data_IF_237900536522
#
_entry.id   IF_237900536522
#
_cell.length_a   1.000
_cell.length_b   1.000
_cell.length_c   1.000
_cell.angle_alpha   90.00
_cell.angle_beta   90.00
_cell.angle_gamma   90.00
#
_symmetry.space_group_name_H-M   'P 1'
#
loop_
_entity.id
_entity.type
_entity.pdbx_description
1 polymer ?
#
# COMPACT_ATOMS: atom_id res chain seq x y z
N UNK A 1 -12.27 5.35 1.46
CA UNK A 1 -12.73 4.73 2.40
C UNK A 1 -12.15 5.09 3.64
N UNK A 2 -12.17 6.30 4.47
CA UNK A 2 -11.30 6.52 5.55
C UNK A 2 -12.13 5.40 6.65
N UNK A 3 -11.65 4.89 7.44
CA UNK A 3 -11.60 4.58 9.22
C UNK A 3 -11.65 4.60 10.11
N UNK A 4 -12.67 5.12 10.80
CA UNK A 4 -12.48 5.71 12.23
C UNK A 4 -12.89 4.71 13.43
N UNK A 5 -13.84 3.71 13.07
CA UNK A 5 -14.57 3.23 14.15
C UNK A 5 -15.86 2.10 13.11
N UNK A 6 -15.58 0.98 13.77
CA UNK A 6 -16.75 -0.26 12.99
C UNK A 6 -18.30 0.48 12.95
N UNK A 7 -18.61 1.58 13.74
CA UNK A 7 -20.45 2.07 13.87
C UNK A 7 -20.32 2.86 12.48
N UNK A 8 -19.01 3.93 12.53
CA UNK A 8 -19.38 5.20 11.57
C UNK A 8 -18.91 4.20 9.83
N UNK A 9 -18.19 3.29 9.94
CA UNK A 9 -18.04 2.11 8.73
C UNK A 9 -19.08 1.91 8.38
N UNK A 10 -19.90 0.90 9.22
CA UNK A 10 -21.69 0.14 9.22
C UNK A 10 -22.58 1.84 8.29
N UNK A 11 -22.50 2.86 9.03
CA UNK A 11 -23.13 3.51 8.35
C UNK A 11 -22.70 4.48 7.02
N UNK A 12 -21.56 4.28 6.62
CA UNK A 12 -21.22 5.26 5.67
C UNK A 12 -20.63 4.67 4.48
N UNK A 13 -19.83 3.81 4.51
CA UNK A 13 -18.98 2.46 3.66
C UNK A 13 -20.72 2.31 2.54
N UNK A 14 -20.53 2.00 1.77
CA UNK A 14 -21.57 0.97 0.52
C UNK A 14 -21.66 -0.13 0.79
N UNK A 15 -22.58 -0.16 1.11
CA UNK A 15 -23.65 -1.90 1.38
C UNK A 15 -23.43 -3.10 0.62
N UNK A 16 -22.92 -2.89 -0.76
CA UNK A 16 -22.24 -4.04 -1.56
C UNK A 16 -21.18 -4.52 -1.25
N UNK A 17 -20.31 -3.58 -0.18
CA UNK A 17 -18.73 -4.26 -0.33
C UNK A 17 -18.28 -3.62 0.95
N UNK A 18 -18.98 -2.94 1.88
CA UNK A 18 -18.86 -2.96 3.11
C UNK A 18 -18.61 -3.81 4.23
N UNK A 19 -18.94 -5.16 4.20
CA UNK A 19 -18.92 -6.14 5.11
C UNK A 19 -17.39 -6.74 5.18
N UNK A 20 -17.40 -6.85 3.47
CA UNK A 20 -15.87 -7.67 2.86
C UNK A 20 -15.00 -6.74 3.10
N UNK A 21 -15.29 -5.22 2.95
CA UNK A 21 -13.78 -4.29 2.69
C UNK A 21 -13.32 -4.20 4.46
N UNK A 22 -14.92 -3.93 5.24
CA UNK A 22 -14.42 -4.20 6.97
C UNK A 22 -13.50 -5.33 7.51
N UNK A 23 -13.82 -6.50 6.92
CA UNK A 23 -12.94 -7.42 7.46
C UNK A 23 -11.93 -7.41 6.85
N UNK A 24 -11.38 -7.74 6.02
CA UNK A 24 -10.26 -7.16 4.75
C UNK A 24 -8.88 -6.25 6.00
N UNK A 25 -9.71 -5.28 5.71
CA UNK A 25 -9.35 -3.89 6.70
C UNK A 25 -8.67 -4.82 7.85
N UNK A 26 -9.66 -5.45 8.72
CA UNK A 26 -9.02 -5.80 10.00
C UNK A 26 -8.02 -6.89 10.17
N UNK A 27 -8.33 -7.80 9.27
CA UNK A 27 -7.34 -8.98 9.01
C UNK A 27 -5.99 -8.38 8.28
N UNK A 28 -5.77 -7.07 7.53
CA UNK A 28 -4.69 -6.77 7.14
C UNK A 28 -4.13 -6.15 7.99
N UNK A 29 -4.98 -5.51 8.79
CA UNK A 29 -4.17 -4.15 10.55
C UNK A 29 -3.43 -5.08 11.46
N UNK A 30 -4.15 -6.51 11.33
CA UNK A 30 -3.13 -7.50 12.53
C UNK A 30 -1.81 -7.79 11.95
N UNK A 31 -1.62 -7.94 10.54
CA UNK A 31 -0.55 -8.06 9.33
C UNK A 31 0.23 -7.42 9.87
N UNK A 32 -0.21 -6.01 9.36
CA UNK A 32 0.52 -4.97 10.23
C UNK A 32 1.29 -4.50 11.20
N UNK A 33 0.46 -4.91 12.32
CA UNK A 33 0.89 -4.89 13.45
C UNK A 33 2.34 -5.67 13.50
N UNK A 34 2.04 -7.13 13.36
CA UNK A 34 2.91 -8.05 12.95
C UNK A 34 4.42 -7.68 11.92
N UNK A 35 3.94 -6.88 11.04
CA UNK A 35 5.19 -6.56 10.15
C UNK A 35 5.70 -5.40 11.01
N UNK A 36 5.16 -4.39 11.43
CA UNK A 36 5.51 -3.42 12.04
C UNK A 36 6.78 -3.60 13.48
N UNK A 37 5.92 -4.67 14.12
CA UNK A 37 6.88 -5.39 15.38
C UNK A 37 8.34 -5.73 14.82
N UNK A 38 8.44 -6.53 13.65
CA UNK A 38 9.60 -7.26 13.14
C UNK A 38 10.21 -6.42 12.29
N UNK A 39 9.82 -5.32 11.71
CA UNK A 39 10.67 -4.48 11.25
C UNK A 39 11.61 -3.29 12.14
N UNK A 40 10.76 -2.93 12.94
CA UNK A 40 11.68 -1.87 13.99
C UNK A 40 12.21 -2.71 15.31
N UNK A 41 11.37 -4.15 15.53
CA UNK A 41 12.51 -4.90 16.62
C UNK A 41 13.85 -5.03 15.46
N UNK A 42 14.10 -5.56 14.61
CA UNK A 42 15.26 -5.95 13.68
C UNK A 42 16.12 -4.31 13.72
N UNK A 43 15.68 -3.48 14.14
CA UNK A 43 16.52 -2.43 14.75
C UNK A 43 16.80 -1.96 16.32
N UNK A 44 16.23 -2.72 17.15
CA UNK A 44 16.53 -2.56 18.32
C UNK A 44 15.62 -1.65 19.20
N UNK A 45 14.39 -2.02 18.62
CA UNK A 45 12.95 -1.04 18.84
C UNK A 45 12.15 -1.80 19.94
N UNK A 46 11.92 -1.22 21.17
CA UNK A 46 11.00 -2.56 22.00
C UNK A 46 9.50 -1.48 21.73
N UNK A 47 8.69 -2.00 21.10
CA UNK A 47 7.54 -1.79 20.83
C UNK A 47 6.44 -2.17 22.20
N UNK A 48 5.65 -1.36 22.84
CA UNK A 48 4.31 -2.16 23.08
C UNK A 48 2.93 -1.79 22.35
N UNK A 49 2.18 -2.12 22.56
CA UNK A 49 0.97 -1.72 21.65
C UNK A 49 0.41 -0.14 21.77
N UNK A 50 0.44 0.25 22.27
CA UNK A 50 0.12 1.70 22.52
C UNK A 50 1.13 2.29 21.31
N UNK A 51 2.39 2.15 21.01
CA UNK A 51 3.44 2.92 20.19
C UNK A 51 3.13 2.41 18.93
N UNK A 52 3.01 0.83 18.78
CA UNK A 52 2.17 0.27 17.67
C UNK A 52 1.44 1.09 16.70
N UNK A 53 -0.04 0.99 17.89
CA UNK A 53 -1.25 1.57 17.58
C UNK A 53 -0.58 3.25 17.10
N UNK A 54 -0.02 3.88 17.79
CA UNK A 54 0.72 5.05 17.46
C UNK A 54 0.94 5.33 16.01
N UNK A 55 1.63 4.42 15.01
CA UNK A 55 2.79 4.42 14.10
C UNK A 55 1.62 3.74 12.72
N UNK A 56 0.61 3.15 13.38
CA UNK A 56 -0.16 2.75 12.00
C UNK A 56 -1.71 3.02 12.44
N UNK A 57 -2.18 3.97 13.32
CA UNK A 57 -3.30 4.60 14.44
C UNK A 57 -4.92 4.52 12.41
N UNK A 58 -4.38 5.66 12.21
CA UNK A 58 -5.00 5.91 10.80
C UNK A 58 -4.94 5.22 9.64
N UNK A 59 -6.19 4.88 9.11
CA UNK A 59 -6.50 3.55 8.27
C UNK A 59 -7.03 4.12 7.29
N UNK A 60 -6.67 3.58 5.93
CA UNK A 60 -7.96 4.00 4.59
C UNK A 60 -7.98 2.83 3.86
N UNK A 61 -9.20 2.65 2.87
CA UNK A 61 -9.04 1.80 1.95
C UNK A 61 -9.23 2.63 1.01
N UNK A 62 -8.74 2.36 -0.21
CA UNK A 62 -9.19 2.79 -1.71
C UNK A 62 -9.75 1.91 -2.42
N UNK A 63 -10.82 1.64 -3.50
CA UNK A 63 -11.16 1.17 -4.58
C UNK A 63 -10.52 1.26 -5.75
N UNK A 64 -10.13 1.23 -6.07
CA UNK A 64 -9.51 2.00 -7.24
C UNK A 64 -9.79 0.71 -8.42
N UNK A 65 -10.93 1.43 -9.61
CA UNK A 65 -10.75 1.12 -11.22
C UNK A 65 -10.29 1.77 -12.14
N UNK A 66 -9.74 0.95 -13.07
CA UNK A 66 -8.61 1.61 -13.81
C UNK A 66 -9.49 1.16 -15.33
N UNK A 67 -10.08 2.02 -16.07
CA UNK A 67 -10.65 1.36 -17.02
C UNK A 67 -9.81 1.19 -18.67
N UNK A 68 -9.96 0.02 -19.86
CA UNK A 68 -9.08 0.22 -20.55
C UNK A 68 -8.85 1.38 -21.32
N UNK A 69 -7.41 1.90 -21.99
CA UNK A 69 -6.61 2.87 -21.84
C UNK A 69 -6.96 2.85 -23.58
N UNK A 70 -7.53 3.69 -24.72
CA UNK A 70 -7.42 3.23 -26.02
C UNK A 70 -5.55 3.51 -26.81
N UNK A 71 -4.98 4.56 -25.49
CA UNK A 71 -3.59 5.24 -25.73
C UNK A 71 -2.78 5.23 -24.65
N UNK A 72 -1.91 4.14 -24.01
CA UNK A 72 -1.87 3.58 -22.98
C UNK A 72 -0.40 3.97 -22.41
N UNK A 73 0.37 4.98 -23.34
CA UNK A 73 1.74 5.37 -23.52
C UNK A 73 0.95 7.12 -22.99
N UNK A 74 -0.17 7.57 -23.27
CA UNK A 74 -0.12 8.94 -23.12
C UNK A 74 -0.93 9.52 -22.16
N UNK A 75 -0.62 8.26 -21.16
CA UNK A 75 -1.47 8.31 -19.57
C UNK A 75 -0.84 7.69 -18.87
N UNK A 76 -1.39 7.62 -17.92
CA UNK A 76 -1.40 6.59 -16.39
C UNK A 76 -1.92 6.96 -15.21
N UNK A 77 -2.65 5.44 -14.91
CA UNK A 77 -3.52 5.51 -13.52
C UNK A 77 -2.82 5.90 -12.37
N UNK A 78 -1.44 6.24 -12.12
CA UNK A 78 -1.21 6.56 -11.06
C UNK A 78 0.24 7.18 -11.35
N UNK A 79 0.40 8.66 -11.26
CA UNK A 79 1.79 8.99 -11.72
C UNK A 79 2.96 8.65 -10.38
N UNK A 80 3.76 8.83 -10.58
CA UNK A 80 5.29 8.98 -9.95
C UNK A 80 4.96 9.54 -8.79
N UNK A 81 5.06 8.81 -7.37
CA UNK A 81 4.74 9.03 -5.72
C UNK A 81 5.80 8.21 -5.33
N UNK A 82 5.79 8.24 -3.95
CA UNK A 82 6.43 7.49 -3.22
C UNK A 82 5.05 7.66 -1.94
N UNK A 83 4.61 6.61 -1.42
CA UNK A 83 3.73 6.66 -0.29
C UNK A 83 4.28 7.42 1.10
N UNK A 84 3.07 8.24 1.76
CA UNK A 84 3.21 9.27 2.38
C UNK A 84 3.20 8.29 4.13
N UNK A 85 2.66 7.07 3.91
CA UNK A 85 2.17 6.48 5.69
C UNK A 85 2.87 5.73 6.11
N UNK A 86 2.74 4.81 6.58
CA UNK A 86 3.57 4.17 7.28
C UNK A 86 4.02 2.65 6.53
N UNK A 87 2.72 1.77 6.12
CA UNK A 87 3.23 0.45 5.79
C UNK A 87 1.81 0.88 4.46
N UNK A 88 1.88 1.10 3.23
CA UNK A 88 0.91 0.30 2.11
C UNK A 88 0.67 -1.13 1.70
N UNK A 89 -0.46 -1.58 1.47
CA UNK A 89 -0.80 -2.95 1.38
C UNK A 89 -1.38 -3.10 -0.03
N UNK A 90 -1.38 -3.78 -0.79
CA UNK A 90 -2.08 -3.60 -2.15
C UNK A 90 -2.40 -5.21 -2.12
N UNK A 91 -3.74 -5.42 -2.30
CA UNK A 91 -4.34 -6.40 -2.97
C UNK A 91 -4.34 -5.87 -4.76
N UNK A 92 -3.33 -7.07 -5.73
CA UNK A 92 -3.83 -6.63 -6.75
C UNK A 92 -4.83 -7.75 -7.81
N UNK A 93 -5.64 -7.30 -9.16
CA UNK A 93 -5.85 -8.26 -10.01
C UNK A 93 -5.35 -9.20 -10.70
N UNK A 94 -5.33 -9.52 -11.39
CA UNK A 94 -4.42 -10.58 -12.23
C UNK A 94 -4.08 -9.57 -13.66
N UNK A 95 -3.95 -8.92 -13.46
CA UNK A 95 -3.69 -7.62 -14.84
C UNK A 95 -2.76 -7.06 -14.45
N UNK A 96 -2.42 -6.71 -13.47
CA UNK A 96 -0.27 -6.22 -13.30
C UNK A 96 -0.53 -5.00 -12.95
N UNK A 97 0.45 -4.06 -14.06
CA UNK A 97 0.56 -2.84 -14.21
C UNK A 97 1.24 -1.61 -12.97
N UNK A 98 1.75 -2.35 -12.24
CA UNK A 98 2.58 -1.96 -11.04
C UNK A 98 4.18 -1.57 -11.38
N UNK A 99 4.45 -0.42 -11.30
CA UNK A 99 5.86 -0.64 -11.64
C UNK A 99 6.86 -0.01 -10.40
N UNK A 100 7.76 -0.03 -9.90
CA UNK A 100 8.71 -0.07 -9.01
C UNK A 100 9.74 0.60 -9.83
N UNK A 101 10.32 2.21 -8.72
CA UNK A 101 11.53 2.36 -9.74
C UNK A 101 12.89 1.57 -9.11
N UNK A 102 13.64 0.65 -9.49
CA UNK A 102 15.02 -0.05 -8.88
C UNK A 102 15.51 0.50 -8.09
N UNK A 103 15.66 0.69 -6.56
CA UNK A 103 16.58 1.00 -5.80
C UNK A 103 18.02 0.32 -6.00
N UNK A 104 18.45 1.15 -6.39
CA UNK A 104 20.59 1.15 -6.18
C UNK A 104 20.64 -0.37 -5.77
N UNK A 105 19.80 -1.46 -4.82
CA UNK A 105 20.05 -2.12 -4.11
C UNK A 105 20.29 -3.49 -5.17
N UNK A 106 19.32 -3.29 -5.64
CA UNK A 106 18.35 -4.70 -6.30
C UNK A 106 19.49 -4.89 -7.95
N UNK A 107 19.80 -4.47 -8.47
CA UNK A 107 20.43 -4.47 -9.44
C UNK A 107 21.38 -2.99 -10.04
N UNK A 108 22.89 -3.12 -9.84
CA UNK A 108 23.30 -1.74 -10.11
C UNK A 108 23.18 -1.19 -11.68
N UNK A 109 23.37 -2.11 -12.67
CA UNK A 109 22.66 -1.97 -14.03
C UNK A 109 21.30 -1.52 -14.14
N UNK A 110 20.26 -2.05 -13.46
CA UNK A 110 18.95 -1.73 -13.61
C UNK A 110 18.25 -0.30 -13.37
N UNK A 111 19.49 0.58 -12.07
CA UNK A 111 19.60 2.22 -11.64
C UNK A 111 18.59 2.73 -11.99
N UNK A 112 17.22 2.92 -11.86
CA UNK A 112 16.44 4.17 -12.39
C UNK A 112 15.60 3.22 -13.35
N UNK A 113 15.27 2.30 -13.68
CA UNK A 113 14.75 1.52 -14.84
C UNK A 113 13.06 1.42 -13.54
N UNK A 114 12.18 1.54 -14.58
CA UNK A 114 10.96 0.79 -14.17
C UNK A 114 10.85 -0.49 -14.44
N UNK A 115 10.24 -1.35 -13.26
CA UNK A 115 10.24 -2.48 -13.25
C UNK A 115 8.72 -3.01 -12.85
N UNK A 116 8.49 -3.64 -13.70
CA UNK A 116 6.81 -4.10 -12.96
C UNK A 116 6.87 -5.30 -12.12
N UNK A 117 5.72 -5.20 -11.06
CA UNK A 117 5.44 -6.42 -9.62
C UNK A 117 4.51 -6.78 -10.29
N UNK A 118 5.00 -8.36 -10.74
CA UNK A 118 3.28 -8.96 -11.81
C UNK A 118 2.69 -9.75 -10.62
N UNK A 119 1.63 -9.73 -10.74
CA UNK A 119 0.98 -10.22 -9.93
C UNK A 119 0.87 -11.79 -9.71
N UNK A 120 0.91 -12.54 -7.79
CA UNK A 120 0.89 -13.55 -7.91
C UNK A 120 0.05 -13.60 -7.14
N UNK A 121 -0.94 -14.96 -7.78
CA UNK A 121 -2.10 -15.32 -6.83
C UNK A 121 -2.27 -15.43 -5.61
N UNK A 122 -2.93 -15.00 -5.08
CA UNK A 122 -3.25 -15.33 -3.51
C UNK A 122 -1.61 -14.74 -2.70
N UNK A 123 -0.97 -13.62 -2.94
CA UNK A 123 -0.10 -13.01 -2.53
C UNK A 123 -0.34 -11.48 -2.44
N UNK A 124 -0.19 -10.92 -1.73
CA UNK A 124 -0.01 -9.05 -1.62
C UNK A 124 0.96 -8.60 -1.95
N UNK A 125 1.21 -7.51 -2.11
CA UNK A 125 2.39 -6.36 -2.25
C UNK A 125 2.12 -5.30 -1.05
N UNK A 126 3.48 -5.23 -0.50
CA UNK A 126 4.08 -4.45 0.76
C UNK A 126 4.81 -3.48 0.52
N UNK A 127 4.48 -2.43 0.90
CA UNK A 127 5.77 -1.42 0.22
C UNK A 127 5.91 -0.40 1.86
N UNK A 128 7.04 0.16 2.11
CA UNK A 128 7.36 1.00 3.06
C UNK A 128 7.15 2.61 2.57
N UNK A 129 5.84 3.02 3.38
CA UNK A 129 5.80 4.62 3.16
C UNK A 129 7.29 5.49 3.68
N UNK A 130 6.98 6.91 3.84
CA UNK A 130 7.44 7.82 3.80
C UNK A 130 8.03 8.02 5.79
N UNK A 131 7.00 7.50 6.38
CA UNK A 131 6.93 7.71 7.72
C UNK A 131 7.79 6.66 8.64
N UNK A 132 7.54 5.30 7.97
CA UNK A 132 8.64 4.31 8.16
C UNK A 132 10.11 4.62 8.01
N UNK A 133 10.29 5.21 6.78
CA UNK A 133 11.43 5.43 6.32
C UNK A 133 12.14 6.83 7.28
N UNK A 134 11.30 7.43 7.73
CA UNK A 134 11.68 8.34 8.54
C UNK A 134 12.03 7.71 10.01
N UNK A 135 11.03 7.05 10.58
CA UNK A 135 11.64 6.16 11.81
C UNK A 135 12.60 5.74 11.71
N UNK A 136 12.94 4.84 10.92
CA UNK A 136 14.04 3.94 10.43
C UNK A 136 15.39 4.62 10.85
N UNK A 137 15.44 5.79 10.62
CA UNK A 137 16.48 6.41 10.16
C UNK A 137 17.33 6.11 9.06
N UNK A 138 16.28 5.93 7.97
CA UNK A 138 16.31 6.01 6.19
C UNK A 138 16.99 4.42 6.31
N UNK A 139 16.93 3.32 7.07
CA UNK A 139 17.23 1.79 6.62
C UNK A 139 16.12 1.30 6.29
N UNK A 140 15.01 1.46 6.24
CA UNK A 140 13.97 1.08 5.21
C UNK A 140 13.96 2.44 4.03
N UNK A 141 13.89 1.80 2.79
CA UNK A 141 13.04 2.82 1.53
C UNK A 141 11.94 3.29 1.38
N UNK A 142 11.55 4.23 1.06
CA UNK A 142 10.23 4.39 0.41
C UNK A 142 10.34 4.23 -1.29
N UNK A 143 9.84 3.29 -1.85
CA UNK A 143 10.07 3.53 -3.24
C UNK A 143 9.27 4.00 -4.10
N UNK A 144 9.86 4.57 -5.39
CA UNK A 144 8.97 5.16 -6.04
C UNK A 144 8.32 4.42 -7.05
N UNK A 145 7.27 4.54 -7.12
CA UNK A 145 5.70 3.52 -7.57
C UNK A 145 5.34 4.40 -8.80
N UNK A 146 4.25 4.34 -10.00
CA UNK A 146 3.76 4.65 -10.62
C UNK A 146 3.27 3.06 -11.06
N UNK A 147 1.50 3.81 -11.64
CA UNK A 147 0.36 2.50 -11.80
C UNK A 147 0.27 3.06 -13.80
N UNK A 148 0.87 2.03 -14.89
CA UNK A 148 0.08 1.99 -15.91
C UNK A 148 -0.99 1.63 -16.33
N UNK A 149 -1.86 2.68 -17.04
CA UNK A 149 -3.10 2.12 -17.84
C UNK A 149 -2.36 1.22 -19.13
N UNK A 150 -3.68 0.18 -18.90
CA UNK A 150 -3.42 -0.62 -20.24
C UNK A 150 -4.77 -0.72 -21.27
N UNK A 151 -5.01 -0.91 -22.52
CA UNK A 151 -5.85 -1.06 -23.66
C UNK A 151 -6.31 -2.61 -23.41
N UNK A 152 -6.21 -3.32 -23.13
CA UNK A 152 -6.46 -5.00 -23.04
C UNK A 152 -7.50 -4.99 -22.01
N UNK A 153 -7.39 -4.96 -20.99
CA UNK A 153 -8.40 -5.17 -19.72
C UNK A 153 -8.92 -3.73 -18.70
N UNK A 154 -10.03 -3.47 -18.19
CA UNK A 154 -9.63 -3.25 -17.12
C UNK A 154 -9.17 -3.79 -15.75
N UNK A 155 -8.82 -2.97 -15.02
CA UNK A 155 -8.38 -3.40 -13.89
C UNK A 155 -8.62 -2.80 -12.37
N UNK A 156 -8.71 -3.93 -11.76
CA UNK A 156 -8.79 -3.19 -10.11
C UNK A 156 -7.78 -3.30 -9.08
N UNK A 157 -7.57 -2.92 -8.22
CA UNK A 157 -6.89 -2.52 -7.07
C UNK A 157 -7.69 -2.16 -5.52
N UNK A 158 -6.78 -2.38 -4.33
CA UNK A 158 -7.40 -2.37 -3.60
C UNK A 158 -6.18 -1.83 -2.50
N UNK A 159 -5.25 -0.85 -2.32
CA UNK A 159 -4.69 -0.68 -1.38
C UNK A 159 -5.32 -0.37 0.27
N UNK A 160 -4.36 -0.84 1.35
CA UNK A 160 -4.76 -0.06 2.63
C UNK A 160 -3.75 0.77 2.62
N UNK A 161 -3.69 1.60 3.05
CA UNK A 161 -2.93 2.63 3.59
C UNK A 161 -2.93 2.79 5.23
N UNK A 162 -1.90 2.42 5.90
CA UNK A 162 -1.92 2.64 7.53
C UNK A 162 -0.28 3.62 7.98
N UNK A 163 -1.58 4.90 8.35
CA UNK A 163 -0.26 5.84 9.13
C UNK A 163 -0.77 6.21 10.36
N UNK A 164 0.42 7.22 11.00
CA UNK A 164 -0.06 7.52 12.13
C UNK A 164 -1.30 8.28 12.17
N UNK A 165 -1.50 8.55 13.63
CA UNK A 165 -3.20 9.33 13.91
C UNK A 165 -2.59 10.84 13.62
N UNK A 166 -3.26 11.49 12.88
CA UNK A 166 -3.34 13.48 13.05
C UNK A 166 -3.16 13.84 14.31
N UNK A 167 -1.93 14.74 14.41
CA UNK A 167 -2.03 15.15 15.62
C UNK A 167 -3.17 16.69 15.96
#
# INVERSE_FOLDING_TARGET
>A
MAYTNDDEALQQWPVECRDVALQYLKTSHEMVRKLLEALLGNLGAELDDSKIDAFIGKKMVNMNFYLTCPNPELTIGVGRHSDMDTLTILLQDGIGSLYIKAPQVVNMEKKGEWVEIPPISGALVINIGYMLQIWSNGRYKSAEHIVRTTSTKSRVSIPIFTSPQPT
#
